data_IF_146599726335
#
_entry.id   IF_146599726335
#
_cell.length_a   1.000
_cell.length_b   1.000
_cell.length_c   1.000
_cell.angle_alpha   90.00
_cell.angle_beta   90.00
_cell.angle_gamma   90.00
#
_symmetry.space_group_name_H-M   'P 1'
#
loop_
_entity.id
_entity.type
_entity.pdbx_description
1 polymer ?
#
# COMPACT_ATOMS: atom_id res chain seq x y z
N UNK A 1 8.61 -17.70 -0.23
CA UNK A 1 8.66 -16.46 -0.07
C UNK A 1 6.87 -16.30 -1.13
N UNK A 2 6.35 -15.62 -0.57
CA UNK A 2 5.22 -15.09 -1.87
C UNK A 2 5.46 -14.43 -2.85
N UNK A 3 5.62 -14.58 -4.08
CA UNK A 3 5.82 -13.53 -5.08
C UNK A 3 4.93 -12.20 -4.90
N UNK A 4 4.91 -11.74 -5.85
CA UNK A 4 4.25 -10.08 -5.84
C UNK A 4 2.90 -10.18 -6.04
N UNK A 5 2.72 -11.05 -7.48
CA UNK A 5 1.20 -11.78 -7.84
C UNK A 5 0.27 -12.32 -6.55
N UNK A 6 1.43 -13.36 -5.38
CA UNK A 6 0.82 -14.33 -4.90
C UNK A 6 0.70 -13.43 -3.66
N UNK A 7 1.34 -12.09 -3.59
CA UNK A 7 0.59 -11.34 -2.16
C UNK A 7 -0.65 -10.32 -3.08
N UNK A 8 -0.71 -9.89 -4.01
CA UNK A 8 -1.52 -9.09 -4.55
C UNK A 8 -2.86 -9.80 -4.07
N UNK A 9 -3.02 -10.96 -4.80
CA UNK A 9 -4.29 -12.17 -4.47
C UNK A 9 -4.57 -12.07 -3.67
N UNK A 10 -3.72 -12.66 -2.44
CA UNK A 10 -4.07 -13.12 -0.88
C UNK A 10 -4.53 -11.59 -0.17
N UNK A 11 -4.11 -10.89 -0.42
CA UNK A 11 -4.37 -9.07 0.11
C UNK A 11 -5.93 -8.68 -0.57
N UNK A 12 -6.25 -8.97 -1.48
CA UNK A 12 -7.39 -8.65 -1.98
C UNK A 12 -8.48 -9.82 -2.17
N UNK A 13 -8.39 -11.24 -1.89
CA UNK A 13 -8.90 -12.07 -1.00
C UNK A 13 -9.23 -11.96 0.64
N UNK A 14 -8.13 -11.33 1.12
CA UNK A 14 -7.95 -11.16 2.52
C UNK A 14 -9.20 -9.72 3.19
N UNK A 15 -8.87 -8.53 2.12
CA UNK A 15 -9.66 -7.35 1.84
C UNK A 15 -11.14 -7.89 1.76
N UNK A 16 -11.57 -8.52 0.61
CA UNK A 16 -13.08 -9.02 0.63
C UNK A 16 -13.71 -9.69 2.06
N UNK A 17 -12.56 -10.74 2.71
CA UNK A 17 -13.00 -11.55 3.50
C UNK A 17 -14.04 -10.74 5.12
N UNK A 18 -12.54 -9.50 5.11
CA UNK A 18 -12.55 -8.54 6.16
C UNK A 18 -13.41 -7.55 6.05
N UNK A 19 -14.24 -7.46 5.01
CA UNK A 19 -15.07 -6.02 4.76
C UNK A 19 -16.25 -6.49 3.68
N UNK A 20 -16.68 -8.01 4.21
CA UNK A 20 -17.89 -8.21 3.20
C UNK A 20 -18.92 -7.24 2.89
N UNK A 21 -18.99 -7.07 1.62
CA UNK A 21 -20.32 -6.28 1.07
C UNK A 21 -19.55 -4.39 1.60
N UNK A 22 -18.32 -4.61 1.56
CA UNK A 22 -17.81 -2.59 1.79
C UNK A 22 -18.44 -1.89 1.07
N UNK A 23 -18.89 -2.42 -0.44
CA UNK A 23 -19.13 -1.60 -0.67
C UNK A 23 -18.52 -0.27 -1.70
N UNK A 24 -17.11 -0.21 -1.69
CA UNK A 24 -16.39 0.50 -1.35
C UNK A 24 -16.06 0.89 -3.11
N UNK A 25 -16.14 2.58 -3.29
CA UNK A 25 -15.49 2.47 -4.90
C UNK A 25 -14.06 2.50 -4.90
N UNK A 26 -13.70 2.76 -6.26
CA UNK A 26 -12.60 2.97 -6.60
C UNK A 26 -11.85 4.54 -5.34
N UNK A 27 -12.69 5.35 -5.86
CA UNK A 27 -12.13 6.50 -5.13
C UNK A 27 -12.38 6.50 -3.13
N UNK A 28 -12.90 5.47 -2.54
CA UNK A 28 -12.91 4.95 -1.47
C UNK A 28 -11.63 4.75 -0.71
N UNK A 29 -11.14 3.59 -2.01
CA UNK A 29 -10.23 2.96 -1.96
C UNK A 29 -8.62 3.95 -2.38
N UNK A 30 -8.58 4.79 -3.22
CA UNK A 30 -7.60 5.77 -3.14
C UNK A 30 -7.60 6.83 -2.02
N UNK A 31 -9.12 7.13 -1.62
CA UNK A 31 -8.96 8.13 -0.13
C UNK A 31 -8.18 7.22 1.09
N UNK A 32 -8.41 5.55 1.19
CA UNK A 32 -7.64 4.53 1.89
C UNK A 32 -6.06 5.38 1.71
N UNK A 33 -5.44 5.04 0.41
CA UNK A 33 -4.15 4.88 0.11
C UNK A 33 -3.70 6.30 1.12
N UNK A 34 -4.37 7.56 0.43
CA UNK A 34 -3.90 9.09 0.87
C UNK A 34 -3.78 8.97 2.62
N UNK A 35 -4.70 8.01 3.21
CA UNK A 35 -4.84 8.27 4.67
C UNK A 35 -3.18 7.55 5.24
N UNK A 36 -3.20 6.04 4.62
CA UNK A 36 -2.44 5.43 4.92
C UNK A 36 -0.57 5.94 4.33
N UNK A 37 -0.30 7.07 3.07
CA UNK A 37 0.91 7.72 3.24
C UNK A 37 0.46 9.25 4.04
N UNK A 38 -0.37 9.39 4.66
CA UNK A 38 -0.09 10.28 6.09
C UNK A 38 0.03 9.84 7.18
N UNK A 39 -0.14 9.00 7.24
CA UNK A 39 0.68 7.70 8.38
C UNK A 39 1.80 7.44 8.31
N UNK A 40 2.09 7.07 7.22
CA UNK A 40 3.68 6.92 6.49
C UNK A 40 4.68 8.15 7.12
N UNK A 41 4.03 9.08 6.50
CA UNK A 41 5.01 10.34 6.85
C UNK A 41 5.02 10.72 8.00
N UNK A 42 4.03 10.16 9.19
CA UNK A 42 3.42 10.94 10.62
C UNK A 42 4.70 10.00 11.30
N UNK A 43 4.58 8.39 10.79
CA UNK A 43 6.18 7.68 11.24
C UNK A 43 7.02 7.90 11.57
N UNK A 44 7.82 7.90 9.93
CA UNK A 44 8.74 8.79 9.43
C UNK A 44 9.42 10.02 10.35
N UNK A 45 8.73 10.86 10.36
CA UNK A 45 8.73 12.38 11.24
C UNK A 45 9.22 11.33 12.95
N UNK A 46 7.83 11.12 13.72
CA UNK A 46 8.47 10.21 14.87
C UNK A 46 9.67 9.20 14.77
N UNK A 47 10.16 8.71 13.99
CA UNK A 47 11.20 7.51 14.05
C UNK A 47 12.43 9.22 13.43
N UNK A 48 12.47 9.87 12.93
CA UNK A 48 13.44 10.82 13.07
C UNK A 48 13.67 12.04 13.92
N UNK A 49 12.55 11.78 15.24
CA UNK A 49 12.71 12.44 16.32
C UNK A 49 12.58 13.83 15.98
N UNK A 50 11.41 14.70 14.58
CA UNK A 50 10.93 15.57 14.60
C UNK A 50 9.90 16.00 15.50
N UNK A 51 8.92 14.70 15.57
CA UNK A 51 7.61 15.15 16.17
C UNK A 51 7.62 13.73 17.39
N UNK A 52 6.68 14.40 18.48
CA UNK A 52 6.53 13.34 19.19
C UNK A 52 4.89 13.24 19.10
N UNK A 53 5.06 11.69 18.84
CA UNK A 53 3.34 11.14 18.98
C UNK A 53 3.14 10.35 19.73
N UNK A 54 2.12 10.02 20.26
CA UNK A 54 1.75 9.10 21.26
C UNK A 54 0.57 7.83 20.42
N UNK A 55 0.36 8.03 19.45
CA UNK A 55 -0.15 7.06 18.19
C UNK A 55 0.65 6.04 18.00
N UNK A 56 -0.36 4.83 18.33
CA UNK A 56 0.42 3.56 17.98
C UNK A 56 0.28 3.25 16.30
N UNK A 57 -0.14 3.82 15.31
CA UNK A 57 0.22 3.69 13.97
C UNK A 57 1.50 4.12 13.82
N UNK A 58 1.76 5.47 14.67
CA UNK A 58 3.18 6.23 14.22
C UNK A 58 4.63 5.49 15.23
N UNK A 59 4.15 4.61 15.76
CA UNK A 59 5.45 4.05 16.28
C UNK A 59 5.88 2.58 14.98
N UNK A 60 5.65 2.44 14.22
CA UNK A 60 6.16 1.11 13.56
C UNK A 60 5.97 1.91 11.74
N UNK A 61 6.61 2.67 11.72
CA UNK A 61 7.34 3.05 10.35
C UNK A 61 7.89 2.12 9.46
N UNK A 62 7.97 0.81 9.35
CA UNK A 62 8.49 -0.29 8.37
C UNK A 62 6.93 -0.83 8.20
N UNK A 63 6.00 -1.46 9.54
CA UNK A 63 4.80 -1.82 9.44
C UNK A 63 3.81 -0.64 8.40
N UNK A 64 3.61 0.31 8.95
CA UNK A 64 2.84 1.56 8.22
C UNK A 64 3.19 1.96 6.42
N UNK A 65 4.24 1.14 5.69
CA UNK A 65 4.92 1.16 4.52
C UNK A 65 4.12 -0.22 4.49
N UNK A 66 4.29 -0.81 4.71
CA UNK A 66 4.00 -1.93 4.56
C UNK A 66 2.11 -2.36 4.55
N UNK A 67 1.22 -1.62 5.11
CA UNK A 67 0.06 -0.98 5.36
C UNK A 67 -0.23 -0.30 3.97
N UNK A 68 0.47 0.42 3.45
CA UNK A 68 0.36 1.44 2.39
C UNK A 68 0.41 0.49 0.77
N UNK A 69 1.53 -0.38 1.14
CA UNK A 69 1.94 -1.55 -0.31
C UNK A 69 0.69 -2.01 -0.15
N UNK A 70 -0.01 -2.48 0.73
CA UNK A 70 -1.13 -3.25 0.92
C UNK A 70 -2.39 -2.82 0.13
N UNK A 71 -2.84 -1.53 0.97
CA UNK A 71 -3.58 -1.08 -0.10
C UNK A 71 -3.27 -0.63 -1.60
N UNK A 72 -1.99 -0.63 -1.76
CA UNK A 72 -2.23 -0.24 -3.34
C UNK A 72 -2.32 -1.62 -4.49
N UNK A 73 -1.89 -2.60 -3.47
CA UNK A 73 -1.97 -3.81 -4.16
C UNK A 73 -3.49 -4.63 -3.91
N UNK A 74 -4.47 -4.45 -3.33
CA UNK A 74 -5.43 -4.44 -3.22
C UNK A 74 -6.21 -3.62 -3.87
N UNK A 75 -5.98 -2.19 -4.46
CA UNK A 75 -6.37 -1.58 -5.41
C UNK A 75 -6.67 -2.03 -7.09
N UNK A 76 -4.96 -2.36 -6.84
CA UNK A 76 -4.19 -3.45 -8.18
C UNK A 76 -5.29 -4.32 -8.64
N UNK A 77 -5.57 -5.39 -7.50
CA UNK A 77 -6.53 -6.45 -7.64
C UNK A 77 -7.58 -6.47 -7.89
N UNK A 78 -8.49 -5.40 -7.26
CA UNK A 78 -9.61 -4.88 -7.85
C UNK A 78 -9.64 -4.54 -9.40
N UNK A 79 -8.62 -3.93 -9.84
CA UNK A 79 -8.64 -3.72 -11.37
C UNK A 79 -8.22 -4.85 -12.67
N UNK A 80 -7.77 -5.83 -11.78
CA UNK A 80 -7.75 -6.81 -12.29
C UNK A 80 -6.23 -6.74 -13.11
N UNK A 81 -5.28 -5.75 -12.94
CA UNK A 81 -3.90 -5.43 -13.11
C UNK A 81 -3.02 -6.29 -13.02
N UNK A 82 -2.24 -6.67 -13.63
CA UNK A 82 -0.64 -7.65 -13.34
C UNK A 82 0.33 -6.58 -12.92
N UNK A 83 0.26 -6.09 -11.93
CA UNK A 83 1.41 -5.77 -11.35
C UNK A 83 3.12 -5.65 -11.19
N UNK A 84 2.99 -7.23 -11.66
CA UNK A 84 4.31 -7.50 -11.92
C UNK A 84 4.75 -6.99 -13.26
N UNK A 85 3.79 -7.11 -14.07
CA UNK A 85 4.17 -7.00 -15.56
C UNK A 85 4.07 -5.20 -15.26
N UNK A 86 3.56 -4.97 -14.81
CA UNK A 86 3.60 -3.37 -15.06
C UNK A 86 4.65 -2.44 -13.93
N UNK A 87 5.37 -3.63 -13.33
CA UNK A 87 6.43 -2.78 -12.18
C UNK A 87 8.02 -2.86 -13.17
N UNK A 88 7.86 -4.39 -14.01
CA UNK A 88 9.57 -4.43 -15.14
C UNK A 88 9.27 -3.09 -15.87
N UNK A 89 8.20 -2.88 -16.50
CA UNK A 89 7.52 -0.96 -17.18
C UNK A 89 8.59 0.21 -16.63
N UNK A 90 7.99 0.08 -15.61
CA UNK A 90 8.40 1.27 -13.99
C UNK A 90 9.72 1.09 -14.48
N UNK A 91 10.23 -0.14 -14.36
CA UNK A 91 11.50 -0.48 -13.78
C UNK A 91 12.75 -0.34 -15.10
N UNK A 92 11.90 -0.50 -16.26
CA UNK A 92 13.18 -0.70 -17.53
C UNK A 92 12.92 1.50 -17.95
N UNK A 93 11.76 1.98 -17.17
CA UNK A 93 12.01 3.40 -17.48
C UNK A 93 12.88 4.11 -16.72
N UNK A 94 12.92 3.70 -15.23
CA UNK A 94 14.42 4.25 -14.25
C UNK A 94 15.37 3.65 -15.25
N UNK A 95 15.67 2.80 -15.58
CA UNK A 95 17.07 2.24 -16.30
C UNK A 95 17.10 2.92 -17.49
N UNK A 96 16.36 3.46 -18.26
CA UNK A 96 16.57 4.75 -19.52
C UNK A 96 18.18 5.66 -18.75
N UNK A 97 18.74 5.48 -19.41
CA UNK A 97 20.00 6.47 -19.46
C UNK A 97 19.50 7.14 -20.70
N UNK A 98 18.61 8.38 -20.09
CA UNK A 98 19.10 10.06 -21.42
C UNK A 98 20.17 10.09 -21.86
#
# INVERSE_FOLDING_TARGET
MKSLREWQKALGAAAERKFPDSGWSESDRLASIRRQLEDVEAALKVESGEVRSDDHAHQDPNHRIAALIADILILAEERGADIESELEKVLAWFERRD
#
